data_IF_337148472475
#
_entry.id   IF_337148472475
#
_cell.length_a   1.000
_cell.length_b   1.000
_cell.length_c   1.000
_cell.angle_alpha   90.00
_cell.angle_beta   90.00
_cell.angle_gamma   90.00
#
_symmetry.space_group_name_H-M   'P 1'
#
loop_
_entity.id
_entity.type
_entity.pdbx_description
1 polymer ?
#
# COMPACT_ATOMS: atom_id res chain seq x y z
N UNK A 1 11.91 -14.61 26.26
CA UNK A 1 12.24 -13.39 25.02
C UNK A 1 11.22 -13.87 24.49
N UNK A 2 10.54 -12.58 23.44
CA UNK A 2 9.75 -12.67 22.53
C UNK A 2 9.85 -13.09 21.31
N UNK A 3 9.78 -14.23 20.47
CA UNK A 3 9.93 -14.78 19.45
C UNK A 3 10.01 -13.47 17.92
N UNK A 4 11.21 -12.93 18.34
CA UNK A 4 11.03 -11.87 17.22
C UNK A 4 11.96 -12.27 15.62
N UNK A 5 12.06 -13.74 15.52
CA UNK A 5 11.88 -14.33 14.37
C UNK A 5 11.35 -13.80 13.16
N UNK A 6 10.46 -13.30 13.65
CA UNK A 6 9.04 -12.70 12.49
C UNK A 6 9.58 -11.28 11.98
N UNK A 7 10.71 -10.81 12.29
CA UNK A 7 10.70 -9.44 12.09
C UNK A 7 11.31 -9.55 11.06
N UNK A 8 12.62 -11.10 10.92
CA UNK A 8 13.66 -11.04 9.70
C UNK A 8 12.56 -11.91 8.73
N UNK A 9 11.45 -12.75 8.89
CA UNK A 9 10.58 -13.21 8.12
C UNK A 9 10.24 -11.74 7.07
N UNK A 10 9.43 -10.79 7.72
CA UNK A 10 8.87 -9.42 7.40
C UNK A 10 10.11 -8.57 6.28
N UNK A 11 11.13 -8.91 6.78
CA UNK A 11 12.50 -8.36 5.85
C UNK A 11 12.59 -9.36 4.64
N UNK A 12 12.67 -10.56 4.91
CA UNK A 12 13.19 -10.96 3.61
C UNK A 12 11.52 -11.18 2.64
N UNK A 13 10.67 -10.88 3.47
CA UNK A 13 9.41 -11.09 2.27
C UNK A 13 9.31 -9.71 1.56
N UNK A 14 9.79 -8.45 2.38
CA UNK A 14 9.71 -7.36 1.62
C UNK A 14 10.94 -7.15 0.94
N UNK A 15 11.85 -7.59 0.76
CA UNK A 15 12.98 -8.01 0.01
C UNK A 15 12.62 -8.73 -1.52
N UNK A 16 11.53 -9.78 -1.23
CA UNK A 16 11.14 -10.40 -2.29
C UNK A 16 10.17 -9.56 -2.76
N UNK A 17 9.34 -8.81 -2.34
CA UNK A 17 8.28 -8.25 -2.90
C UNK A 17 9.13 -6.90 -4.06
N UNK A 18 10.34 -6.26 -3.61
CA UNK A 18 11.34 -4.97 -3.99
C UNK A 18 11.29 -5.90 -5.62
N UNK A 19 12.18 -7.34 -5.44
CA UNK A 19 12.45 -8.22 -6.06
C UNK A 19 11.46 -8.22 -7.16
N UNK A 20 10.64 -8.63 -6.81
CA UNK A 20 9.60 -8.98 -8.17
C UNK A 20 8.81 -7.54 -8.55
N UNK A 21 9.27 -6.39 -8.00
CA UNK A 21 8.47 -5.23 -8.59
C UNK A 21 9.14 -4.94 -9.82
N UNK A 22 10.83 -4.61 -8.83
CA UNK A 22 12.08 -4.56 -10.03
C UNK A 22 11.91 -5.52 -11.18
N UNK A 23 12.03 -6.60 -11.30
CA UNK A 23 11.46 -7.66 -12.20
C UNK A 23 10.67 -7.29 -13.52
N UNK A 24 9.47 -6.77 -12.71
CA UNK A 24 7.98 -6.19 -13.87
C UNK A 24 8.39 -5.29 -14.60
N UNK A 25 9.22 -3.93 -13.58
CA UNK A 25 9.75 -2.78 -14.19
C UNK A 25 10.67 -2.74 -15.27
N UNK A 26 11.79 -3.90 -15.06
CA UNK A 26 12.69 -4.30 -15.94
C UNK A 26 11.84 -5.17 -17.21
N UNK A 27 10.95 -5.68 -17.18
CA UNK A 27 10.43 -6.73 -18.30
C UNK A 27 9.67 -5.40 -18.87
N UNK A 28 9.21 -4.76 -18.24
CA UNK A 28 7.68 -3.65 -18.95
C UNK A 28 8.79 -2.39 -19.43
N UNK A 29 9.90 -2.02 -19.33
CA UNK A 29 11.20 -1.27 -19.15
C UNK A 29 10.38 0.09 -19.00
N UNK A 30 9.46 0.16 -17.73
CA UNK A 30 9.44 1.01 -16.88
C UNK A 30 8.40 0.34 -15.83
N UNK A 31 8.14 1.62 -14.28
CA UNK A 31 7.02 1.28 -13.63
C UNK A 31 7.03 2.36 -12.47
N UNK A 32 6.39 2.10 -11.07
CA UNK A 32 6.47 3.06 -9.99
C UNK A 32 6.82 2.04 -9.17
N UNK A 33 7.95 2.08 -9.69
CA UNK A 33 9.14 1.39 -8.78
C UNK A 33 9.94 1.57 -7.33
N UNK A 34 10.04 2.88 -6.91
CA UNK A 34 9.77 3.54 -5.61
C UNK A 34 8.80 3.99 -5.01
N UNK A 35 7.14 3.43 -5.72
CA UNK A 35 6.55 3.04 -4.18
C UNK A 35 6.54 1.52 -4.16
N UNK A 36 6.92 0.74 -4.73
CA UNK A 36 7.62 -0.36 -4.62
C UNK A 36 8.51 -0.53 -3.34
N UNK A 37 9.38 0.44 -3.60
CA UNK A 37 10.40 0.58 -2.52
C UNK A 37 10.22 1.08 -1.24
N UNK A 38 9.56 1.99 -1.39
CA UNK A 38 8.77 2.46 0.10
C UNK A 38 8.00 1.99 0.87
N UNK A 39 7.03 1.53 0.46
CA UNK A 39 5.58 0.89 0.81
C UNK A 39 5.74 -1.08 1.53
N UNK A 40 6.67 -1.57 0.92
CA UNK A 40 7.42 -3.02 1.25
C UNK A 40 7.32 -3.47 2.37
N UNK A 41 7.86 -3.40 3.33
CA UNK A 41 7.48 -4.07 5.50
C UNK A 41 6.28 -3.07 5.54
N UNK A 42 5.88 -1.94 5.25
CA UNK A 42 4.18 -1.35 5.61
C UNK A 42 3.19 -2.27 4.90
N UNK A 43 3.39 -3.07 4.08
CA UNK A 43 2.91 -3.92 3.05
C UNK A 43 2.62 -5.12 3.80
N UNK A 44 3.74 -5.71 3.69
CA UNK A 44 3.98 -6.87 4.05
C UNK A 44 3.25 -6.90 5.79
N UNK A 45 3.99 -5.93 6.19
CA UNK A 45 3.62 -5.79 8.03
C UNK A 45 2.25 -6.36 8.22
N UNK A 46 1.35 -5.59 7.58
CA UNK A 46 0.19 -4.91 7.11
C UNK A 46 -0.57 -6.53 6.93
N UNK A 47 -0.26 -7.18 6.21
CA UNK A 47 -0.68 -8.63 5.56
C UNK A 47 -0.68 -9.25 6.36
N UNK A 48 1.09 -9.85 6.84
CA UNK A 48 0.94 -11.06 7.62
C UNK A 48 1.51 -10.80 8.89
N UNK A 49 1.07 -9.64 9.71
CA UNK A 49 1.47 -9.34 11.48
C UNK A 49 -0.21 -8.90 11.67
N UNK A 50 -0.69 -7.96 11.32
CA UNK A 50 -1.78 -7.36 11.59
C UNK A 50 -3.13 -7.38 11.51
N UNK A 51 -3.12 -7.82 10.14
CA UNK A 51 -4.86 -7.37 9.52
C UNK A 51 -5.21 -8.89 9.65
N UNK A 52 -6.30 -9.14 10.62
CA UNK A 52 -7.56 -10.87 10.27
C UNK A 52 -7.99 -10.75 9.14
N UNK A 53 -7.29 -10.77 7.94
CA UNK A 53 -8.27 -11.11 6.91
C UNK A 53 -8.90 -12.22 6.26
N UNK A 54 -8.90 -13.24 6.93
CA UNK A 54 -9.72 -14.66 6.76
C UNK A 54 -9.01 -14.89 5.52
N UNK A 55 -9.44 -16.12 5.12
CA UNK A 55 -8.98 -16.78 3.53
C UNK A 55 -9.25 -15.71 2.36
N UNK A 56 -8.69 -15.47 1.51
CA UNK A 56 -8.73 -15.30 0.24
C UNK A 56 -10.04 -16.18 -0.72
N UNK A 57 -10.56 -15.33 -1.09
CA UNK A 57 -11.32 -16.15 -2.16
C UNK A 57 -11.54 -15.98 -3.82
N UNK A 58 -10.60 -15.23 -3.62
CA UNK A 58 -10.05 -14.93 -5.09
C UNK A 58 -9.19 -16.50 -5.73
N UNK A 59 -9.19 -16.30 -7.33
CA UNK A 59 -8.79 -17.55 -7.74
C UNK A 59 -7.59 -17.25 -7.81
N UNK A 60 -6.01 -18.15 -7.74
CA UNK A 60 -5.18 -17.55 -7.16
C UNK A 60 -4.36 -17.38 -8.76
N UNK A 61 -4.87 -17.28 -10.31
CA UNK A 61 -4.61 -16.73 -11.04
C UNK A 61 -6.19 -15.63 -11.23
N UNK A 62 -6.00 -14.77 -11.53
CA UNK A 62 -6.89 -13.56 -11.88
C UNK A 62 -7.82 -13.59 -13.16
N UNK A 63 -8.78 -13.76 -13.24
CA UNK A 63 -9.38 -13.36 -14.36
C UNK A 63 -9.27 -12.46 -15.30
N UNK A 64 -9.26 -12.34 -16.99
CA UNK A 64 -9.32 -11.34 -17.55
C UNK A 64 -9.88 -10.83 -17.34
N UNK A 65 -9.79 -9.15 -17.94
CA UNK A 65 -10.86 -8.52 -17.97
C UNK A 65 -11.84 -8.17 -18.92
N UNK A 66 -13.10 -8.67 -18.55
CA UNK A 66 -13.48 -8.83 -20.20
C UNK A 66 -14.71 -7.55 -20.79
N UNK A 67 -14.92 -6.57 -19.30
CA UNK A 67 -15.29 -5.87 -19.92
C UNK A 67 -15.66 -4.97 -18.60
N UNK A 68 -17.06 -3.99 -18.44
CA UNK A 68 -17.89 -3.59 -17.18
C UNK A 68 -18.72 -4.08 -16.92
N UNK A 69 -19.28 -4.46 -15.36
CA UNK A 69 -20.26 -4.85 -14.98
C UNK A 69 -21.60 -4.99 -15.98
N UNK A 70 -22.04 -5.73 -15.93
CA UNK A 70 -23.28 -6.02 -17.18
C UNK A 70 -24.57 -6.81 -16.50
N UNK A 71 -26.00 -6.29 -16.52
CA UNK A 71 -26.60 -6.86 -15.91
C UNK A 71 -27.01 -8.44 -16.05
N UNK A 72 -27.14 -8.91 -15.45
CA UNK A 72 -26.64 -10.84 -15.12
C UNK A 72 -25.39 -11.44 -14.88
N UNK A 73 -24.44 -10.26 -15.24
CA UNK A 73 -23.19 -11.04 -15.39
C UNK A 73 -21.82 -10.07 -13.93
N UNK A 74 -21.84 -10.85 -12.76
CA UNK A 74 -21.18 -10.41 -11.77
C UNK A 74 -20.09 -9.84 -12.30
N UNK A 75 -19.83 -8.83 -11.46
CA UNK A 75 -18.61 -7.83 -11.50
C UNK A 75 -17.29 -8.72 -11.05
N UNK A 76 -16.16 -8.45 -11.13
CA UNK A 76 -14.63 -8.76 -10.75
C UNK A 76 -14.49 -7.82 -9.75
N UNK A 77 -14.15 -8.47 -8.41
CA UNK A 77 -13.96 -7.91 -7.10
C UNK A 77 -12.82 -7.61 -6.93
N UNK A 78 -11.59 -6.80 -6.48
CA UNK A 78 -10.38 -7.37 -6.24
C UNK A 78 -10.24 -7.64 -5.08
N UNK A 79 -11.20 -7.21 -3.90
CA UNK A 79 -11.16 -7.19 -2.45
C UNK A 79 -10.83 -8.49 -2.01
N UNK A 80 -11.65 -9.62 -2.39
CA UNK A 80 -11.89 -10.90 -2.69
C UNK A 80 -10.33 -11.68 -2.06
N UNK A 81 -9.09 -11.08 -2.82
CA UNK A 81 -8.28 -11.67 -2.51
C UNK A 81 -7.38 -11.35 -1.58
N UNK A 82 -7.30 -10.08 -0.69
CA UNK A 82 -7.61 -9.57 0.64
C UNK A 82 -8.31 -10.13 1.57
N UNK A 83 -9.48 -10.85 1.33
CA UNK A 83 -10.38 -11.56 2.49
C UNK A 83 -11.97 -10.92 2.94
N UNK A 84 -12.46 -11.30 3.72
CA UNK A 84 -13.68 -11.39 4.11
C UNK A 84 -13.87 -10.53 5.75
N UNK A 85 -13.05 -10.54 6.19
CA UNK A 85 -12.83 -10.09 7.60
C UNK A 85 -12.09 -8.67 7.72
N UNK A 86 -11.04 -8.18 8.25
CA UNK A 86 -10.80 -7.42 8.13
C UNK A 86 -10.76 -6.23 6.31
N UNK A 87 -10.69 -5.35 6.53
CA UNK A 87 -10.57 -4.46 5.17
C UNK A 87 -9.50 -3.78 5.17
N UNK A 88 -9.19 -4.12 4.21
CA UNK A 88 -7.96 -3.38 3.31
C UNK A 88 -8.21 -2.66 2.48
N UNK A 89 -7.96 -1.15 2.44
CA UNK A 89 -7.54 -0.46 1.10
C UNK A 89 -6.46 0.55 0.48
N UNK A 90 -5.84 0.27 -0.41
CA UNK A 90 -5.07 0.77 -0.60
C UNK A 90 -5.31 1.99 -1.86
N UNK A 91 -5.03 3.73 -1.13
CA UNK A 91 -5.22 4.86 -1.40
C UNK A 91 -4.85 5.42 -2.91
N UNK A 92 -3.28 5.18 -2.92
CA UNK A 92 -2.54 5.19 -4.39
C UNK A 92 -2.21 4.75 -5.09
N UNK A 93 -3.41 4.17 -5.86
CA UNK A 93 -3.60 3.42 -6.88
C UNK A 93 -2.33 3.33 -7.62
N UNK A 94 -1.44 3.55 -8.11
CA UNK A 94 -0.21 3.57 -8.64
C UNK A 94 1.11 2.94 -7.62
N UNK A 95 0.70 2.37 -6.31
CA UNK A 95 1.12 1.29 -5.70
C UNK A 95 0.94 -0.14 -5.75
N UNK A 96 0.19 -0.36 -7.04
CA UNK A 96 -0.68 -1.55 -7.55
C UNK A 96 0.50 -3.02 -7.40
N UNK A 97 1.80 -2.74 -8.17
CA UNK A 97 2.36 -3.31 -7.95
C UNK A 97 3.27 -3.93 -6.84
N UNK A 98 3.36 -2.82 -5.63
CA UNK A 98 3.84 -3.25 -4.61
C UNK A 98 2.43 -4.34 -4.32
N UNK A 99 1.69 -4.11 -3.67
CA UNK A 99 0.11 -5.17 -3.42
C UNK A 99 0.38 -6.32 -4.56
N UNK A 100 0.13 -6.12 -5.34
CA UNK A 100 0.32 -7.51 -5.80
C UNK A 100 1.23 -8.22 -5.67
N UNK A 101 2.62 -7.98 -5.58
CA UNK A 101 3.80 -8.65 -5.45
C UNK A 101 3.43 -9.44 -3.57
N UNK A 102 3.45 -8.15 -2.90
CA UNK A 102 2.63 -8.33 -1.62
C UNK A 102 1.82 -9.76 -1.47
N UNK A 103 0.78 -9.82 -2.43
CA UNK A 103 -0.42 -10.78 -2.32
C UNK A 103 0.30 -12.01 -3.08
N UNK A 104 1.71 -12.08 -3.58
CA UNK A 104 1.87 -12.97 -4.16
C UNK A 104 2.72 -13.89 -3.51
N UNK A 105 3.47 -12.98 -1.95
CA UNK A 105 4.55 -13.47 -1.20
C UNK A 105 3.69 -14.16 -0.15
N UNK A 106 1.88 -13.43 -0.09
CA UNK A 106 1.03 -14.07 1.14
C UNK A 106 0.79 -15.38 0.60
N UNK A 107 0.72 -15.70 -0.69
CA UNK A 107 0.44 -17.07 -1.12
C UNK A 107 -1.02 -16.71 -1.32
N UNK A 108 -1.74 -15.22 -2.00
CA UNK A 108 -3.09 -15.05 -2.27
C UNK A 108 -3.04 -14.92 -3.51
N UNK A 109 -2.05 -15.32 -4.58
CA UNK A 109 -1.89 -14.97 -5.99
C UNK A 109 -1.02 -15.50 -5.98
N UNK A 110 -0.71 -16.40 -7.27
CA UNK A 110 0.16 -17.43 -8.05
C UNK A 110 1.62 -16.76 -8.33
N UNK A 111 2.95 -16.88 -8.32
CA UNK A 111 3.85 -16.91 -8.71
C UNK A 111 3.98 -16.28 -9.81
N UNK A 112 3.38 -16.85 -11.51
CA UNK A 112 3.72 -16.16 -12.30
C UNK A 112 2.82 -14.65 -13.29
N UNK A 113 1.83 -14.71 -11.91
CA UNK A 113 1.00 -13.69 -11.91
C UNK A 113 1.26 -12.49 -13.06
N UNK A 114 2.37 -12.02 -11.95
CA UNK A 114 3.02 -10.72 -12.22
C UNK A 114 3.67 -10.62 -13.70
N UNK A 115 4.02 -11.97 -14.33
CA UNK A 115 4.13 -11.58 -16.01
C UNK A 115 3.25 -10.83 -16.50
N UNK A 116 1.94 -10.73 -16.71
CA UNK A 116 0.38 -10.45 -16.89
C UNK A 116 0.08 -8.76 -15.88
N UNK A 117 1.11 -8.26 -15.67
CA UNK A 117 1.44 -7.21 -14.77
C UNK A 117 1.17 -6.12 -15.47
N UNK A 118 -0.33 -4.91 -16.02
CA UNK A 118 -0.17 -4.20 -17.15
C UNK A 118 0.06 -4.59 -18.85
N UNK A 119 -0.57 -5.57 -18.69
CA UNK A 119 -0.91 -6.73 -20.06
C UNK A 119 -1.98 -6.17 -20.52
N UNK A 120 -2.49 -6.13 -21.94
CA UNK A 120 -3.43 -5.95 -22.33
C UNK A 120 -5.11 -6.97 -21.90
N UNK A 121 -6.05 -6.69 -21.20
CA UNK A 121 -7.13 -7.44 -20.44
C UNK A 121 -6.26 -8.08 -19.34
N UNK A 122 -5.28 -7.84 -19.03
CA UNK A 122 -5.41 -8.17 -17.07
C UNK A 122 -6.15 -7.55 -16.21
N UNK A 123 -6.06 -7.60 -15.16
CA UNK A 123 -6.72 -7.37 -14.13
C UNK A 123 -5.98 -6.67 -13.45
N UNK A 124 -4.59 -7.31 -13.56
CA UNK A 124 -3.48 -6.31 -12.83
C UNK A 124 -2.37 -5.36 -13.19
N UNK A 125 -4.17 -4.21 -13.56
CA UNK A 125 -3.46 -2.72 -13.68
C UNK A 125 -2.34 -2.63 -13.15
N UNK A 126 -1.40 -1.02 -14.21
CA UNK A 126 -0.52 -0.29 -13.36
C UNK A 126 -0.86 0.98 -12.14
N UNK A 127 -2.37 1.32 -12.26
CA UNK A 127 -3.16 1.75 -11.33
C UNK A 127 -4.68 0.72 -11.33
N UNK A 128 -4.22 0.65 -9.94
CA UNK A 128 -5.55 -0.55 -9.48
C UNK A 128 -6.51 0.02 -9.74
N UNK A 129 -7.68 -0.77 -9.85
CA UNK A 129 -9.16 -0.51 -9.82
C UNK A 129 -9.64 -1.62 -8.96
N UNK A 130 -11.41 -1.24 -8.61
CA UNK A 130 -11.86 -2.28 -7.79
C UNK A 130 -11.77 -3.81 -8.41
N UNK A 131 -11.45 -3.87 -9.85
CA UNK A 131 -11.16 -5.52 -10.25
C UNK A 131 -10.29 -6.14 -10.01
N UNK A 132 -8.94 -5.28 -9.91
CA UNK A 132 -7.86 -5.40 -9.84
C UNK A 132 -7.65 -6.13 -8.30
N UNK A 133 -6.75 -7.09 -8.30
CA UNK A 133 -6.33 -8.12 -6.84
C UNK A 133 -5.70 -6.79 -5.78
N UNK A 134 -6.63 -7.33 -4.37
CA UNK A 134 -6.46 -6.52 -3.60
C UNK A 134 -7.47 -4.96 -3.49
N UNK A 135 -7.91 -4.54 -4.82
CA UNK A 135 -8.25 -3.04 -4.31
C UNK A 135 -9.66 -3.31 -4.09
N UNK A 136 -9.93 -2.83 -2.76
CA UNK A 136 -11.73 -3.30 -2.98
C UNK A 136 -12.55 -1.60 -3.88
N UNK A 137 -11.98 -0.95 -4.40
CA UNK A 137 -12.50 0.51 -4.79
C UNK A 137 -12.05 0.87 -5.78
N UNK A 138 -12.32 1.60 -7.05
CA UNK A 138 -12.14 2.35 -8.03
C UNK A 138 -11.27 3.16 -7.22
N UNK A 139 -9.99 3.74 -7.66
CA UNK A 139 -8.72 4.60 -6.96
C UNK A 139 -7.60 4.83 -7.92
N UNK A 140 -7.17 6.06 -7.66
CA UNK A 140 -6.43 5.98 -8.64
C UNK A 140 -6.44 8.20 -8.32
N UNK A 141 -7.67 8.67 -8.21
CA UNK A 141 -8.11 9.71 -7.76
C UNK A 141 -7.63 10.03 -6.76
N UNK A 142 -6.43 10.24 -6.18
CA UNK A 142 -5.87 10.88 -4.71
C UNK A 142 -7.04 11.23 -3.78
N UNK A 143 -6.98 11.08 -2.46
CA UNK A 143 -7.97 10.73 -1.34
C UNK A 143 -9.26 10.49 -1.25
N UNK A 144 -9.89 9.91 -2.61
CA UNK A 144 -11.29 9.35 -2.47
C UNK A 144 -11.32 8.27 -1.64
N UNK A 145 -10.30 7.16 -1.59
CA UNK A 145 -10.18 5.86 -0.90
C UNK A 145 -10.28 5.97 0.38
N UNK A 146 -9.82 7.02 0.76
CA UNK A 146 -10.19 7.42 2.59
C UNK A 146 -11.52 7.41 3.10
N UNK A 147 -11.97 8.54 2.28
CA UNK A 147 -13.78 8.35 1.95
C UNK A 147 -14.39 7.09 2.50
N UNK A 148 -13.99 6.23 1.15
CA UNK A 148 -14.31 5.03 0.90
C UNK A 148 -13.99 4.27 2.56
N UNK A 149 -13.10 4.32 2.87
CA UNK A 149 -12.73 3.36 4.14
C UNK A 149 -13.22 4.17 5.46
N UNK A 150 -13.53 4.92 5.73
CA UNK A 150 -14.59 5.98 6.34
C UNK A 150 -15.82 5.43 6.59
N UNK A 151 -16.50 5.29 5.56
CA UNK A 151 -17.39 4.36 5.39
C UNK A 151 -18.09 3.16 5.44
N UNK A 152 -16.91 2.60 5.16
CA UNK A 152 -16.78 1.38 5.75
C UNK A 152 -16.63 0.78 7.01
N UNK A 153 -15.99 1.80 7.59
CA UNK A 153 -15.60 1.55 9.01
C UNK A 153 -16.72 1.80 9.76
N UNK A 154 -17.47 3.15 9.89
CA UNK A 154 -18.76 3.56 10.10
C UNK A 154 -19.88 2.36 9.60
N UNK A 155 -19.73 1.57 8.46
CA UNK A 155 -21.00 0.84 9.07
C UNK A 155 -20.28 -0.87 9.65
N UNK A 156 -19.35 -0.86 10.16
CA UNK A 156 -18.99 -2.07 11.00
C UNK A 156 -19.42 -1.63 11.95
N UNK A 157 -18.93 -0.60 12.62
CA UNK A 157 -19.54 -0.17 13.55
C UNK A 157 -21.07 0.13 14.31
N UNK A 158 -21.61 0.26 13.28
CA UNK A 158 -23.52 0.28 13.36
C UNK A 158 -23.33 -0.97 13.26
N UNK A 159 -22.88 -2.06 12.79
CA UNK A 159 -23.32 -3.70 12.99
C UNK A 159 -22.61 -4.02 13.64
N UNK A 160 -21.96 -2.97 15.10
CA UNK A 160 -21.17 -3.96 15.77
C UNK A 160 -20.50 -5.13 15.26
N UNK A 161 -20.06 -5.40 13.88
CA UNK A 161 -19.05 -6.51 13.36
C UNK A 161 -17.28 -5.96 14.40
N UNK A 162 -17.06 -7.01 14.78
CA UNK A 162 -15.55 -6.70 15.29
C UNK A 162 -14.64 -6.38 14.42
N UNK A 163 -14.75 -6.40 13.14
CA UNK A 163 -14.00 -6.27 11.71
C UNK A 163 -12.65 -4.65 12.23
N UNK A 164 -11.55 -4.70 11.95
CA UNK A 164 -11.40 -3.38 11.72
C UNK A 164 -11.01 -3.23 9.86
N UNK A 165 -10.90 -1.67 9.96
CA UNK A 165 -10.34 -0.77 8.20
C UNK A 165 -8.97 -0.20 8.52
N UNK A 166 -7.83 -1.02 7.46
CA UNK A 166 -7.26 -0.77 7.22
C UNK A 166 -6.50 0.18 5.90
N UNK A 167 -6.01 1.33 6.39
CA UNK A 167 -6.06 1.73 4.58
C UNK A 167 -4.27 2.44 4.66
N UNK A 168 -3.81 2.43 3.33
CA UNK A 168 -2.47 2.63 3.21
C UNK A 168 -2.57 3.87 1.98
N UNK A 169 -2.10 4.98 2.62
CA UNK A 169 -1.95 6.43 1.76
C UNK A 169 -0.76 6.70 1.59
N UNK A 170 -0.82 7.55 0.69
CA UNK A 170 1.05 8.50 0.52
C UNK A 170 0.94 9.76 1.12
N UNK A 171 1.88 10.64 0.82
CA UNK A 171 2.07 11.41 1.58
C UNK A 171 1.24 12.76 0.73
N UNK A 172 1.41 12.58 -0.67
CA UNK A 172 0.72 13.59 -1.34
C UNK A 172 -0.72 13.31 -1.55
N UNK A 173 -1.12 12.38 -0.81
CA UNK A 173 -3.11 12.84 -0.45
C UNK A 173 -3.10 13.49 0.33
N UNK A 174 -1.96 14.30 1.45
CA UNK A 174 -2.19 14.98 1.99
C UNK A 174 -2.01 16.89 1.67
N UNK A 175 -1.56 16.74 0.56
CA UNK A 175 -2.33 17.80 -0.81
C UNK A 175 -3.46 18.04 -1.08
N UNK A 176 -4.68 16.96 -1.06
CA UNK A 176 -5.92 17.23 -1.52
C UNK A 176 -6.77 17.45 -0.29
N UNK A 177 -7.28 18.38 -0.99
CA UNK A 177 -8.76 19.08 0.31
C UNK A 177 -9.26 18.24 0.68
N UNK A 178 -9.95 17.25 0.16
CA UNK A 178 -11.08 15.97 0.50
C UNK A 178 -10.22 14.93 1.65
N UNK A 179 -8.64 15.06 1.82
CA UNK A 179 -7.90 14.30 2.34
C UNK A 179 -8.68 15.01 4.19
N UNK A 180 -8.69 16.12 4.00
CA UNK A 180 -8.64 17.00 5.46
C UNK A 180 -10.27 16.92 5.93
N UNK A 181 -11.18 16.96 4.94
CA UNK A 181 -12.31 16.79 5.18
C UNK A 181 -12.92 15.50 5.68
N UNK A 182 -12.05 14.07 5.07
CA UNK A 182 -12.12 12.81 5.23
C UNK A 182 -11.51 12.59 7.11
N UNK A 183 -10.38 13.44 7.37
CA UNK A 183 -10.24 13.42 8.50
C UNK A 183 -11.11 14.31 9.80
N UNK A 184 -11.27 15.32 9.21
CA UNK A 184 -12.86 15.72 9.99
C UNK A 184 -13.97 14.22 10.84
N UNK A 185 -14.00 13.85 9.78
CA UNK A 185 -15.56 12.95 9.37
C UNK A 185 -14.90 11.92 10.53
N UNK A 186 -13.84 11.19 10.08
CA UNK A 186 -13.54 10.59 11.00
C UNK A 186 -13.36 10.19 12.42
N UNK A 187 -12.85 11.74 12.87
CA UNK A 187 -12.98 11.89 14.54
C UNK A 187 -14.19 12.27 14.81
N UNK A 188 -14.86 12.86 13.98
CA UNK A 188 -16.64 13.34 14.45
C UNK A 188 -17.11 11.80 14.81
N UNK A 189 -16.87 10.91 13.97
CA UNK A 189 -17.88 9.55 14.49
C UNK A 189 -16.87 8.63 15.18
N UNK A 190 -15.57 9.04 15.92
CA UNK A 190 -15.27 8.12 16.93
C UNK A 190 -14.48 7.23 16.23
N UNK A 191 -14.21 6.42 14.77
CA UNK A 191 -13.89 5.40 14.00
C UNK A 191 -12.66 5.05 14.75
N UNK A 192 -12.92 4.52 15.58
CA UNK A 192 -11.28 3.49 16.61
C UNK A 192 -11.13 2.32 15.94
N UNK A 193 -12.18 2.34 14.74
CA UNK A 193 -11.83 0.64 14.22
C UNK A 193 -11.31 1.45 13.03
N UNK A 194 -10.80 1.94 12.67
CA UNK A 194 -9.77 2.56 11.38
C UNK A 194 -8.80 3.30 11.60
N UNK A 195 -8.04 2.65 11.04
CA UNK A 195 -5.94 2.58 11.15
C UNK A 195 -5.21 3.13 9.74
N UNK A 196 -4.94 3.75 9.65
CA UNK A 196 -4.47 4.33 8.10
C UNK A 196 -2.61 4.48 8.50
N UNK A 197 -2.24 3.76 7.34
CA UNK A 197 -0.62 4.00 7.46
C UNK A 197 -0.59 5.19 6.02
N UNK A 198 0.56 6.14 6.60
CA UNK A 198 1.09 7.03 5.62
C UNK A 198 2.28 6.95 5.26
N UNK A 199 2.65 6.03 3.69
CA UNK A 199 4.25 6.36 3.27
C UNK A 199 4.54 7.53 3.43
N UNK A 200 4.89 8.54 4.19
CA UNK A 200 5.65 9.55 4.02
C UNK A 200 6.92 9.30 3.51
N UNK A 201 7.65 9.15 2.24
CA UNK A 201 8.42 8.78 1.64
C UNK A 201 9.23 10.40 0.91
N UNK A 202 8.37 10.90 1.35
CA UNK A 202 8.72 12.73 0.37
C UNK A 202 8.77 12.92 -0.59
N UNK A 203 8.10 11.75 -1.63
CA UNK A 203 8.37 12.18 -3.21
C UNK A 203 7.05 12.20 -3.68
N UNK A 204 6.99 13.49 -4.78
CA UNK A 204 5.85 12.44 -5.79
C UNK A 204 6.23 13.09 -7.40
N UNK A 205 5.59 13.16 -8.32
CA UNK A 205 5.68 13.35 -9.50
C UNK A 205 6.83 14.15 -9.66
N UNK A 206 6.74 16.06 -9.72
CA UNK A 206 7.48 16.71 -9.75
C UNK A 206 8.25 16.81 -9.41
N UNK A 207 8.63 16.05 -7.94
CA UNK A 207 9.54 16.32 -7.07
C UNK A 207 9.42 16.15 -5.66
N UNK A 208 10.53 16.36 -4.52
CA UNK A 208 10.05 16.34 -3.41
C UNK A 208 9.13 16.75 -2.74
N UNK A 209 8.64 16.76 -2.25
CA UNK A 209 7.18 17.08 -1.54
C UNK A 209 7.47 18.36 -1.06
N UNK A 210 8.85 18.94 -0.06
CA UNK A 210 9.09 19.79 0.39
C UNK A 210 9.55 20.72 -0.58
N UNK A 211 9.86 20.55 -2.02
CA UNK A 211 10.33 21.78 -2.60
C UNK A 211 8.88 21.99 -3.84
N UNK A 212 7.94 21.00 -3.56
CA UNK A 212 6.43 21.30 -4.54
C UNK A 212 5.45 21.68 -3.58
N UNK A 213 4.92 20.99 -2.54
CA UNK A 213 4.07 21.63 -1.78
C UNK A 213 4.66 21.41 -0.60
N UNK A 214 4.57 22.30 0.55
CA UNK A 214 5.48 21.75 1.98
C UNK A 214 3.89 21.41 2.55
N UNK A 215 3.85 19.91 3.09
CA UNK A 215 2.68 19.46 4.16
C UNK A 215 3.44 19.06 5.56
N UNK A 216 4.63 18.87 5.93
CA UNK A 216 4.71 19.22 7.79
C UNK A 216 4.23 20.77 8.06
N UNK A 217 4.41 20.51 9.66
CA UNK A 217 4.26 18.85 10.35
C UNK A 217 2.76 18.35 10.49
N UNK A 218 3.37 17.03 9.67
CA UNK A 218 2.27 16.02 9.22
C UNK A 218 1.17 15.84 10.35
N UNK A 219 2.17 15.21 11.89
CA UNK A 219 1.30 14.49 13.00
C UNK A 219 0.57 15.73 13.69
N UNK A 220 1.40 16.90 14.09
CA UNK A 220 0.38 17.73 14.81
C UNK A 220 -0.68 18.50 13.69
N UNK A 221 -1.26 19.02 12.40
CA UNK A 221 -2.02 19.20 11.67
C UNK A 221 -3.08 17.87 11.55
N UNK A 222 -2.65 16.26 11.63
CA UNK A 222 -3.62 15.45 12.21
C UNK A 222 -4.14 15.52 13.48
N UNK A 223 -3.69 15.47 14.71
CA UNK A 223 -3.85 15.81 16.06
C UNK A 223 -4.60 16.74 16.00
N UNK A 224 -4.59 17.63 15.68
CA UNK A 224 -5.79 18.69 15.88
C UNK A 224 -7.12 18.36 15.32
N UNK A 225 -7.26 17.70 14.00
CA UNK A 225 -8.35 17.04 13.64
C UNK A 225 -8.93 15.93 14.51
N UNK A 226 -8.43 15.38 15.90
CA UNK A 226 -8.40 14.35 16.82
C UNK A 226 -8.72 13.57 16.85
N UNK A 227 -7.21 12.55 15.76
CA UNK A 227 -6.60 11.67 15.78
C UNK A 227 -6.05 11.02 16.77
N UNK A 228 -5.82 10.10 17.05
CA UNK A 228 -4.18 9.56 17.48
C UNK A 228 -3.39 9.42 16.22
N UNK A 229 -2.16 10.07 16.94
CA UNK A 229 -0.97 9.57 15.78
C UNK A 229 0.23 9.47 16.16
N UNK A 230 0.85 8.05 15.84
CA UNK A 230 2.26 7.73 15.79
C UNK A 230 3.06 7.63 14.63
N UNK A 231 4.73 8.13 15.07
CA UNK A 231 5.26 8.71 13.73
C UNK A 231 6.32 7.62 14.52
N UNK A 232 6.50 6.45 13.42
CA UNK A 232 7.44 5.07 13.33
C UNK A 232 8.69 5.16 11.67
N UNK A 233 9.62 4.73 11.91
CA UNK A 233 10.30 3.99 11.06
C UNK A 233 9.85 3.42 9.78
N UNK A 234 9.43 3.65 9.06
CA UNK A 234 8.51 2.78 8.09
C UNK A 234 9.19 1.58 7.60
N UNK A 235 10.69 1.62 8.07
CA UNK A 235 11.39 0.48 7.05
C UNK A 235 11.57 -0.43 8.50
N UNK A 236 11.05 -0.40 9.65
CA UNK A 236 11.39 -1.53 10.86
C UNK A 236 9.82 -1.81 11.51
N UNK A 237 9.44 -2.97 11.05
CA UNK A 237 8.56 -3.65 11.13
C UNK A 237 7.97 -3.62 12.93
N UNK A 238 8.91 -3.73 13.38
CA UNK A 238 8.87 -3.72 15.01
C UNK A 238 7.77 -2.47 15.12
N UNK A 239 8.42 -1.68 14.91
CA UNK A 239 7.86 -0.05 15.40
C UNK A 239 6.22 -0.52 14.34
N UNK A 240 6.32 -0.84 13.52
CA UNK A 240 5.39 -0.97 12.03
C UNK A 240 4.05 -1.80 13.04
N UNK A 241 4.33 -2.64 13.66
CA UNK A 241 3.79 -3.67 14.13
C UNK A 241 3.04 -2.79 15.55
N UNK A 242 3.65 -2.53 16.66
CA UNK A 242 3.51 -2.12 17.64
C UNK A 242 2.69 -0.90 17.40
N UNK A 243 3.05 0.39 16.75
CA UNK A 243 1.56 1.05 15.97
C UNK A 243 0.45 0.50 15.80
N UNK A 244 0.25 -0.40 15.68
CA UNK A 244 -0.74 -1.27 14.49
C UNK A 244 -1.63 -1.93 15.47
N UNK A 245 -0.97 -2.15 16.55
CA UNK A 245 -1.53 -3.12 17.86
C UNK A 245 -1.78 -2.55 18.73
N UNK A 246 -1.14 -1.06 19.36
CA UNK A 246 -1.77 -0.08 20.47
C UNK A 246 -3.30 -0.19 20.68
N UNK A 247 -3.76 -0.35 21.97
CA UNK A 247 -5.04 -0.12 22.27
C UNK A 247 -5.85 1.20 21.64
N UNK A 248 -7.32 1.06 21.20
CA UNK A 248 -7.87 2.36 20.84
C UNK A 248 -8.80 2.51 21.81
N UNK A 249 -8.17 4.02 22.01
CA UNK A 249 -8.66 4.69 23.10
C UNK A 249 -10.11 5.33 22.15
N UNK A 250 -10.79 4.82 21.15
CA UNK A 250 -12.00 5.06 20.14
C UNK A 250 -11.55 6.39 19.04
N UNK A 251 -10.21 6.90 19.41
CA UNK A 251 -10.33 7.87 18.37
C UNK A 251 -9.57 6.99 17.06
N UNK A 252 -9.89 7.65 15.49
CA UNK A 252 -9.16 7.01 14.36
C UNK A 252 -7.79 7.12 15.02
N UNK A 253 -6.75 6.27 13.94
CA UNK A 253 -5.27 6.11 13.92
C UNK A 253 -4.49 6.38 12.84
N UNK A 254 -3.41 7.17 12.85
CA UNK A 254 -2.95 7.75 11.80
C UNK A 254 -1.19 7.07 12.21
N UNK A 255 -0.88 5.88 11.46
CA UNK A 255 0.92 5.83 12.04
C UNK A 255 1.55 6.21 10.48
N UNK A 256 2.21 7.43 10.85
CA UNK A 256 2.97 8.09 10.05
C UNK A 256 4.46 7.35 9.71
N UNK A 257 4.78 6.84 8.81
CA UNK A 257 5.53 5.74 8.28
C UNK A 257 6.95 6.73 7.95
N UNK A 258 7.73 6.50 8.22
CA UNK A 258 9.31 7.72 7.50
C UNK A 258 9.69 6.59 6.71
N UNK A 259 9.51 6.93 5.63
CA UNK A 259 10.10 5.93 4.73
C UNK A 259 10.89 6.16 3.57
N UNK A 260 11.89 5.75 3.14
CA UNK A 260 13.07 6.18 1.64
C UNK A 260 12.55 5.61 0.68
N UNK A 261 12.51 6.66 -0.48
CA UNK A 261 11.83 6.09 -1.80
C UNK A 261 12.50 4.96 -2.50
N UNK A 262 13.84 5.17 -1.97
CA UNK A 262 14.82 3.84 -2.96
C UNK A 262 15.26 3.13 -2.00
N UNK A 263 14.26 2.29 -1.09
CA UNK A 263 14.60 1.65 -0.34
C UNK A 263 14.98 0.21 -0.53
N UNK A 264 16.43 -0.09 -0.34
CA UNK A 264 17.03 -1.38 -1.07
C UNK A 264 17.48 -1.25 -2.42
N UNK A 265 17.11 -0.42 -3.39
CA UNK A 265 17.53 0.13 -4.54
C UNK A 265 18.35 1.40 -4.47
N UNK A 266 20.04 1.64 -3.87
CA UNK A 266 20.44 2.35 -3.87
C UNK A 266 20.99 3.12 -5.34
N UNK A 267 21.05 2.29 -6.60
CA UNK A 267 21.39 2.87 -7.70
C UNK A 267 20.22 4.22 -8.28
N UNK A 268 18.69 4.00 -7.52
CA UNK A 268 17.72 5.22 -7.94
C UNK A 268 18.33 6.52 -7.13
N UNK A 269 19.19 6.56 -5.99
CA UNK A 269 19.12 7.18 -5.20
C UNK A 269 19.53 9.08 -6.05
N UNK A 270 19.97 9.02 -6.84
CA UNK A 270 20.96 10.14 -7.88
C UNK A 270 19.54 10.14 -9.21
N UNK A 271 18.70 9.34 -9.35
CA UNK A 271 17.93 9.77 -10.51
C UNK A 271 17.21 11.14 -10.11
N UNK A 272 16.57 12.09 -10.96
CA UNK A 272 15.85 13.08 -10.99
C UNK A 272 14.47 12.48 -11.37
N UNK A 273 14.34 11.58 -12.02
CA UNK A 273 12.80 10.94 -12.27
C UNK A 273 12.80 10.02 -11.79
N UNK A 274 11.91 9.59 -10.32
CA UNK A 274 11.87 9.11 -9.68
C UNK A 274 10.46 8.38 -9.50
N UNK A 275 9.55 9.03 -9.76
CA UNK A 275 7.86 8.49 -9.34
C UNK A 275 7.67 7.29 -10.78
N UNK A 276 7.94 7.83 -11.27
CA UNK A 276 7.59 6.87 -12.90
C UNK A 276 9.01 6.62 -13.45
N UNK A 277 9.52 5.65 -13.22
CA UNK A 277 10.78 4.82 -14.32
C UNK A 277 10.80 4.40 -15.13
N UNK A 278 11.35 5.32 -16.17
CA UNK A 278 11.93 4.58 -17.51
C UNK A 278 13.21 3.94 -17.54
N UNK A 279 13.91 2.90 -17.66
CA UNK A 279 15.01 2.80 -17.65
C UNK A 279 15.91 3.42 -19.01
N UNK A 280 17.19 3.82 -18.78
CA UNK A 280 18.10 4.02 -19.46
C UNK A 280 19.06 2.88 -20.16
N UNK A 281 19.81 3.35 -20.83
CA UNK A 281 21.03 2.36 -21.45
C UNK A 281 22.12 1.97 -20.20
N UNK A 282 22.02 0.39 -19.40
CA UNK A 282 22.89 0.46 -18.93
C UNK A 282 22.64 0.62 -17.37
N UNK A 283 21.33 1.32 -16.84
CA UNK A 283 20.22 1.28 -15.67
C UNK A 283 19.73 -0.39 -14.89
N UNK A 284 19.41 -1.35 -16.16
CA UNK A 284 19.02 -2.34 -15.79
C UNK A 284 19.81 -2.90 -15.48
N UNK A 285 21.40 -3.11 -15.75
CA UNK A 285 22.57 -3.80 -15.38
C UNK A 285 22.66 -3.49 -13.43
N UNK A 286 23.01 -2.09 -13.71
CA UNK A 286 23.15 -1.49 -12.45
C UNK A 286 21.98 -1.80 -11.64
N UNK A 287 20.51 -2.13 -11.65
CA UNK A 287 19.26 -2.27 -10.85
C UNK A 287 19.66 -3.70 -10.62
N UNK A 288 19.97 -4.78 -11.16
CA UNK A 288 20.30 -6.33 -11.20
C UNK A 288 21.40 -6.43 -10.19
N UNK A 289 22.19 -5.56 -9.91
CA UNK A 289 23.27 -5.58 -9.36
C UNK A 289 22.68 -5.29 -8.03
N UNK A 290 22.25 -3.93 -7.69
CA UNK A 290 21.33 -3.96 -6.56
C UNK A 290 20.49 -4.97 -6.23
N UNK A 291 20.17 -5.89 -6.58
CA UNK A 291 18.72 -7.21 -6.60
C UNK A 291 19.77 -8.17 -6.26
N UNK A 292 20.83 -8.21 -6.94
CA UNK A 292 21.65 -9.59 -6.62
C UNK A 292 22.25 -9.05 -4.86
N UNK A 293 22.39 -7.95 -4.28
CA UNK A 293 23.01 -7.76 -2.83
C UNK A 293 21.59 -7.92 -2.07
N UNK A 294 20.45 -7.90 -2.55
CA UNK A 294 19.65 -8.38 -1.61
C UNK A 294 19.02 -9.67 -1.65
N UNK A 295 19.79 -10.30 -2.31
CA UNK A 295 19.38 -12.24 -1.98
C UNK A 295 20.76 -12.21 -0.85
N UNK A 296 21.59 -11.81 -0.16
CA UNK A 296 22.17 -12.11 1.02
C UNK A 296 22.19 -12.15 2.22
N UNK A 297 20.95 -12.22 2.47
CA UNK A 297 20.72 -12.44 4.12
C UNK A 297 19.47 -13.05 4.16
#
# INVERSE_FOLDING_TARGET
>A
MEDTSWIDEVLVTAQNVRRRGSEVCIANNGGYLVQVCSSAEILVTLFSRLMDLGPSSGPMVPAQFEGVPRPGEPALIGSIYSGNRDRFLLSPAHYALGLYSTLVEMGRLSDDVLNLANADGSTLEMIGAEHSPGFATTAGSLAQTLSVAIGQALALKRRAEPHRVWTLISDGELEEGQTWEALQVASNFELGNLTVYLDANGLQVDGWVKDVMQIEPIAEKVRAFGWDVIEVDGHDPEQLWAAGNEPSDGRPRLVVCRTQPYRGIPSLKDRHQLHYIRFRSGEVETLRRDLSALQGV
#
